data_IF_952914092826
#
_entry.id   IF_952914092826
#
_cell.length_a   1.000
_cell.length_b   1.000
_cell.length_c   1.000
_cell.angle_alpha   90.00
_cell.angle_beta   90.00
_cell.angle_gamma   90.00
#
_symmetry.space_group_name_H-M   'P 1'
#
loop_
_entity.id
_entity.type
_entity.pdbx_description
1 polymer ?
#
# COMPACT_ATOMS: atom_id res chain seq x y z
N UNK A 1 -0.25 -9.07 6.32
CA UNK A 1 -0.04 -8.71 7.48
C UNK A 1 -1.21 -8.04 7.43
N UNK A 2 -1.86 -7.73 8.53
CA UNK A 2 -3.05 -6.95 8.78
C UNK A 2 -2.61 -5.35 9.70
N UNK A 3 -2.65 -4.16 9.13
CA UNK A 3 -2.27 -2.92 9.92
C UNK A 3 -3.07 -2.26 10.67
N UNK A 4 -3.27 -1.44 11.39
CA UNK A 4 -4.46 -0.94 12.43
C UNK A 4 -4.99 -0.05 11.24
N UNK A 5 -6.15 -0.20 11.22
CA UNK A 5 -7.24 0.88 10.05
C UNK A 5 -7.43 1.97 10.30
N UNK A 6 -7.20 2.60 11.52
CA UNK A 6 -7.30 4.22 12.04
C UNK A 6 -5.83 4.84 11.98
N UNK A 7 -4.86 4.49 11.16
CA UNK A 7 -4.10 5.19 10.47
C UNK A 7 -4.58 6.42 9.42
N UNK A 8 -3.93 7.56 9.90
CA UNK A 8 -4.55 9.02 9.47
C UNK A 8 -3.72 8.94 8.56
N UNK A 9 -4.00 9.72 6.96
CA UNK A 9 -3.45 9.31 5.94
C UNK A 9 -4.03 11.16 5.19
N UNK A 10 -2.89 11.57 4.73
CA UNK A 10 -3.37 12.91 4.79
C UNK A 10 -3.29 12.95 3.05
N UNK A 11 -2.61 12.34 2.22
CA UNK A 11 -2.63 11.91 0.62
C UNK A 11 -2.00 10.74 0.03
N UNK A 12 -2.30 10.55 -0.75
CA UNK A 12 -1.94 9.64 -2.01
C UNK A 12 -0.37 9.82 -2.71
N UNK A 13 0.40 8.84 -2.56
CA UNK A 13 1.81 9.55 -3.53
C UNK A 13 2.30 8.20 -4.14
N UNK A 14 3.77 8.90 -4.78
CA UNK A 14 4.14 7.86 -6.06
C UNK A 14 5.10 6.93 -4.54
N UNK A 15 5.61 6.02 -4.50
CA UNK A 15 6.34 5.13 -3.28
C UNK A 15 7.42 6.02 -2.80
N UNK A 16 8.15 6.41 -3.38
CA UNK A 16 9.76 7.01 -3.68
C UNK A 16 9.23 8.57 -3.54
N UNK A 17 8.17 9.11 -3.69
CA UNK A 17 7.78 10.35 -3.08
C UNK A 17 7.29 11.07 -1.52
N UNK A 18 7.35 9.54 -0.85
CA UNK A 18 6.85 9.81 0.13
C UNK A 18 7.81 10.20 1.03
N UNK A 19 7.40 11.44 2.09
CA UNK A 19 7.81 11.90 2.98
C UNK A 19 7.96 11.79 4.41
N UNK A 20 6.90 11.35 4.30
CA UNK A 20 6.43 10.80 5.91
C UNK A 20 4.92 9.85 6.24
N UNK A 21 4.63 9.44 7.37
CA UNK A 21 4.06 8.88 8.06
C UNK A 21 2.57 8.86 7.71
N UNK A 22 2.20 10.08 7.31
CA UNK A 22 0.64 10.30 6.74
C UNK A 22 0.64 10.29 5.34
N UNK A 23 1.34 9.43 4.39
CA UNK A 23 1.60 9.31 2.62
C UNK A 23 1.24 8.02 2.61
N UNK A 24 -0.25 8.18 1.56
CA UNK A 24 -0.56 6.57 1.29
C UNK A 24 -0.08 6.31 0.06
N UNK A 25 1.29 5.47 -0.01
CA UNK A 25 2.39 4.77 -1.05
C UNK A 25 0.91 3.79 -1.67
N UNK A 26 1.05 4.29 -3.03
CA UNK A 26 0.45 3.15 -4.55
C UNK A 26 1.12 2.48 -5.33
N UNK A 27 1.19 1.48 -5.44
CA UNK A 27 2.27 0.17 -5.50
C UNK A 27 1.43 -0.61 -6.17
N UNK A 28 0.33 -0.10 -7.41
CA UNK A 28 -0.51 -1.34 -7.69
C UNK A 28 0.22 -1.98 -8.95
N UNK A 29 1.75 -1.80 -9.37
CA UNK A 29 2.24 -2.07 -10.40
C UNK A 29 3.22 -2.91 -9.96
N UNK A 30 4.20 -4.06 -10.83
CA UNK A 30 5.35 -4.92 -10.48
C UNK A 30 6.12 -4.35 -10.11
N UNK A 31 6.18 -2.89 -10.81
CA UNK A 31 7.75 -2.27 -11.05
C UNK A 31 8.00 -1.12 -9.80
N UNK A 32 6.46 -1.11 -8.80
CA UNK A 32 6.56 -0.44 -7.94
C UNK A 32 6.26 -0.53 -6.39
N UNK A 33 6.14 -1.94 -6.56
CA UNK A 33 6.60 -2.81 -4.74
C UNK A 33 7.94 -2.89 -4.61
N UNK A 34 9.07 -3.08 -5.52
CA UNK A 34 10.59 -2.61 -4.29
C UNK A 34 10.72 -1.32 -4.04
N UNK A 35 10.26 -0.68 -4.62
CA UNK A 35 10.23 1.00 -4.04
C UNK A 35 9.57 0.87 -2.72
N UNK A 36 9.11 0.15 -2.32
CA UNK A 36 8.21 0.40 -0.74
C UNK A 36 9.18 0.04 0.04
N UNK A 37 10.33 -0.67 0.04
CA UNK A 37 11.54 -0.98 1.18
C UNK A 37 12.13 0.37 1.36
N UNK A 38 12.00 1.42 0.88
CA UNK A 38 13.02 2.62 0.92
C UNK A 38 11.87 3.69 0.86
N UNK A 39 10.69 3.58 1.07
CA UNK A 39 9.21 4.34 1.26
C UNK A 39 9.29 5.09 2.17
N UNK A 40 9.17 5.84 3.00
CA UNK A 40 8.97 6.93 3.95
C UNK A 40 7.61 7.05 4.56
N UNK A 41 6.56 6.25 3.40
CA UNK A 41 5.19 6.10 3.64
C UNK A 41 4.51 5.27 4.83
N UNK A 42 3.56 6.05 5.85
CA UNK A 42 2.43 5.13 6.92
C UNK A 42 2.67 4.18 6.50
N UNK A 43 2.19 4.19 5.21
CA UNK A 43 0.93 2.93 4.74
C UNK A 43 0.92 2.26 3.10
N UNK A 44 0.65 1.30 2.72
CA UNK A 44 0.85 1.24 1.12
C UNK A 44 -0.44 0.50 0.44
N UNK A 45 -0.68 0.96 -0.49
CA UNK A 45 -1.60 0.09 -1.43
C UNK A 45 -0.47 -1.18 -2.66
N UNK A 46 -1.15 -2.46 -2.20
CA UNK A 46 -0.51 -2.75 -2.67
C UNK A 46 -1.51 -4.44 -3.37
N UNK A 47 -1.03 -4.92 -4.86
CA UNK A 47 -1.94 -5.90 -5.03
C UNK A 47 -2.47 -7.07 -4.10
N UNK A 48 -3.30 -7.95 -3.81
CA UNK A 48 -3.44 -8.84 -3.08
C UNK A 48 -2.16 -10.01 -3.43
N UNK A 49 -2.05 -10.47 -2.85
CA UNK A 49 -0.67 -11.64 -2.74
C UNK A 49 0.61 -11.06 -3.39
N UNK A 50 0.57 -9.57 -3.24
CA UNK A 50 2.13 -9.82 -3.09
C UNK A 50 2.97 -9.72 -1.89
N UNK A 51 4.11 -10.17 -2.28
CA UNK A 51 4.93 -10.39 -1.35
C UNK A 51 6.18 -8.84 -1.19
N UNK A 52 5.59 -7.93 0.39
CA UNK A 52 6.38 -6.77 0.20
C UNK A 52 7.50 -7.20 0.65
N UNK A 53 8.29 -5.97 0.08
CA UNK A 53 9.74 -6.03 0.52
C UNK A 53 10.23 -5.46 2.02
N UNK A 54 11.68 -5.80 2.03
CA UNK A 54 12.03 -5.57 3.94
C UNK A 54 11.84 -4.05 3.72
N UNK A 55 11.67 -3.66 4.75
CA UNK A 55 11.42 -1.57 5.38
C UNK A 55 10.14 -0.94 4.76
N UNK A 56 9.41 -2.16 3.61
CA UNK A 56 7.77 -1.81 3.68
C UNK A 56 6.95 -1.08 4.80
N UNK A 57 6.11 -0.26 4.67
CA UNK A 57 5.23 0.60 5.34
C UNK A 57 4.88 -0.86 6.66
N UNK A 58 4.53 -0.85 7.38
CA UNK A 58 3.81 -1.64 8.39
C UNK A 58 2.12 -1.65 8.01
N UNK A 59 1.24 -0.77 7.18
CA UNK A 59 0.47 -1.06 6.98
C UNK A 59 0.64 -1.06 5.06
N UNK A 60 -0.40 -2.60 5.12
CA UNK A 60 -0.47 -2.93 3.77
C UNK A 60 -2.19 -3.20 3.37
N UNK A 61 -2.67 -2.39 2.41
CA UNK A 61 -3.88 -2.40 1.76
C UNK A 61 -3.67 -3.21 0.57
N UNK A 62 -3.91 -4.38 0.86
CA UNK A 62 -4.17 -5.02 0.04
C UNK A 62 -5.71 -5.18 -1.19
N UNK A 63 -5.07 -4.89 -2.34
CA UNK A 63 -6.12 -4.43 -3.30
C UNK A 63 -6.76 -5.99 -4.28
N UNK A 64 -7.52 -6.54 -4.26
CA UNK A 64 -7.73 -6.79 -5.57
C UNK A 64 -7.94 -6.71 -7.14
N UNK A 65 -6.92 -7.33 -7.76
CA UNK A 65 -6.73 -6.37 -9.38
C UNK A 65 -8.10 -6.70 -9.76
N UNK A 66 -8.64 -8.15 -10.08
CA UNK A 66 -9.93 -8.05 -10.66
C UNK A 66 -10.87 -7.89 -9.88
N UNK A 67 -11.47 -7.11 -10.51
CA UNK A 67 -13.47 -6.46 -10.45
C UNK A 67 -14.13 -7.48 -9.87
N UNK A 68 -14.26 -8.74 -10.61
CA UNK A 68 -14.53 -10.19 -10.35
C UNK A 68 -14.86 -10.83 -8.64
N UNK A 69 -13.68 -9.92 -8.33
CA UNK A 69 -13.34 -10.61 -6.92
C UNK A 69 -13.52 -9.83 -5.62
N UNK A 70 -14.39 -8.47 -5.82
CA UNK A 70 -15.23 -7.54 -4.83
C UNK A 70 -16.40 -8.49 -4.60
N UNK A 71 -16.94 -8.31 -2.95
CA UNK A 71 -18.11 -8.91 -2.94
C UNK A 71 -19.33 -7.97 -3.70
N UNK A 72 -20.33 -8.77 -3.87
CA UNK A 72 -21.31 -7.69 -4.11
C UNK A 72 -21.59 -6.80 -3.28
N UNK A 73 -22.02 -5.29 -3.52
CA UNK A 73 -22.43 -4.41 -2.59
C UNK A 73 -23.67 -4.97 -1.66
N UNK A 74 -23.51 -5.17 -0.85
CA UNK A 74 -25.55 -5.59 -0.37
C UNK A 74 -26.09 -4.20 -0.02
#
# INVERSE_FOLDING_TARGET
MTGAGNHEITRAVHPAEATGPGDLAIALTKGLIPLLGESRAGAAIVPEGTDPPEGAPAILIAMPLNRRSLPEAT
#
